data_IF_250100236460
#
_entry.id   IF_250100236460
#
_cell.length_a   1.000
_cell.length_b   1.000
_cell.length_c   1.000
_cell.angle_alpha   90.00
_cell.angle_beta   90.00
_cell.angle_gamma   90.00
#
_symmetry.space_group_name_H-M   'P 1'
#
loop_
_entity.id
_entity.type
_entity.pdbx_description
1 polymer ?
#
# COMPACT_ATOMS: atom_id res chain seq x y z
N UNK A 1 -4.38 -2.09 -0.35
CA UNK A 1 -4.27 -0.62 -0.32
C UNK A 1 -2.78 -0.58 -0.81
N UNK A 2 -2.27 0.41 -2.09
CA UNK A 2 -1.25 0.20 -2.21
C UNK A 2 -0.54 1.79 -2.13
N UNK A 3 0.62 2.07 -1.63
CA UNK A 3 1.31 3.36 -2.05
C UNK A 3 2.34 3.70 -3.03
N UNK A 4 2.67 4.23 -3.86
CA UNK A 4 3.37 4.15 -4.89
C UNK A 4 4.28 5.44 -4.63
N UNK A 5 5.12 5.84 -4.15
CA UNK A 5 6.35 6.67 -3.35
C UNK A 5 7.75 6.83 -3.59
N UNK A 6 8.52 7.79 -4.77
CA UNK A 6 9.81 7.58 -5.04
C UNK A 6 10.36 6.08 -5.79
N UNK A 7 9.73 5.84 -6.77
CA UNK A 7 9.22 5.13 -7.49
C UNK A 7 9.62 3.68 -6.92
N UNK A 8 9.11 3.39 -5.63
CA UNK A 8 8.61 2.27 -5.03
C UNK A 8 7.28 2.30 -4.68
N UNK A 9 7.16 0.86 -4.73
CA UNK A 9 5.28 0.28 -4.53
C UNK A 9 5.29 -0.16 -3.00
N UNK A 10 4.19 0.46 -2.47
CA UNK A 10 4.53 -0.46 -0.96
C UNK A 10 2.83 -0.95 -0.76
N UNK A 11 3.17 -1.97 0.88
CA UNK A 11 1.64 -2.54 0.62
C UNK A 11 1.56 -1.41 2.01
N UNK A 12 0.53 -0.77 2.13
CA UNK A 12 -0.12 -0.01 3.01
C UNK A 12 -1.16 -1.30 4.28
N UNK A 13 -1.46 -2.45 4.24
CA UNK A 13 -2.40 -3.26 4.92
C UNK A 13 -1.24 -4.05 5.39
N UNK A 14 -0.04 -4.20 5.18
CA UNK A 14 0.87 -5.26 6.01
C UNK A 14 1.00 -4.72 7.29
N UNK A 15 1.40 -5.41 7.97
CA UNK A 15 1.47 -5.76 9.10
C UNK A 15 3.31 -5.13 10.00
N UNK A 16 3.65 -6.16 9.17
CA UNK A 16 5.39 -5.67 9.04
C UNK A 16 5.80 -4.81 8.00
N UNK A 17 6.32 -4.07 9.12
CA UNK A 17 6.90 -2.39 7.98
C UNK A 17 8.31 -2.34 7.55
N UNK A 18 8.79 -3.91 8.14
CA UNK A 18 10.18 -3.64 7.75
C UNK A 18 10.42 -4.38 6.01
N UNK A 19 8.77 -4.95 5.94
CA UNK A 19 9.34 -6.02 4.24
C UNK A 19 8.04 -5.43 3.40
N UNK A 20 7.87 -4.08 3.15
CA UNK A 20 6.49 -3.65 2.71
C UNK A 20 6.37 -3.18 1.03
N UNK A 21 7.56 -3.57 0.79
CA UNK A 21 7.95 -3.06 -0.44
C UNK A 21 7.01 -3.92 -1.45
N UNK A 22 6.90 -4.09 -2.30
CA UNK A 22 6.21 -4.47 -3.61
C UNK A 22 7.31 -4.72 -5.00
N UNK A 23 7.23 -6.08 -5.59
CA UNK A 23 7.34 -5.86 -7.02
C UNK A 23 6.43 -6.07 -8.20
N UNK A 24 6.76 -4.94 -9.13
CA UNK A 24 5.87 -5.43 -10.39
C UNK A 24 5.92 -6.59 -10.93
N UNK A 25 5.31 -7.50 -11.41
CA UNK A 25 5.75 -8.71 -12.34
C UNK A 25 5.36 -8.52 -13.70
N UNK A 26 5.18 -8.96 -15.14
CA UNK A 26 4.82 -8.93 -16.01
C UNK A 26 3.80 -10.59 -16.02
N UNK A 27 2.65 -10.35 -16.41
CA UNK A 27 1.71 -11.42 -16.13
C UNK A 27 2.03 -12.04 -18.26
N UNK A 28 0.99 -13.26 -18.23
CA UNK A 28 1.38 -13.60 -19.66
C UNK A 28 0.19 -12.94 -20.50
N UNK A 29 -0.71 -12.30 -20.25
CA UNK A 29 -1.89 -11.40 -21.36
C UNK A 29 -1.54 -10.41 -21.12
N UNK A 30 -0.64 -9.02 -20.55
CA UNK A 30 -0.07 -8.29 -20.98
C UNK A 30 -0.39 -7.15 -19.96
N UNK A 31 -0.58 -7.74 -18.75
CA UNK A 31 -1.21 -7.33 -17.71
C UNK A 31 0.38 -7.84 -16.47
N UNK A 32 0.31 -6.18 -15.83
CA UNK A 32 1.32 -6.29 -15.05
C UNK A 32 0.63 -6.54 -13.33
N UNK A 33 0.92 -7.20 -12.18
CA UNK A 33 0.75 -7.94 -11.23
C UNK A 33 1.86 -7.71 -10.19
N UNK A 34 1.25 -7.34 -8.81
CA UNK A 34 1.84 -7.41 -7.47
C UNK A 34 1.65 -8.84 -6.83
N UNK A 35 2.04 -9.64 -7.06
CA UNK A 35 2.06 -11.14 -6.67
C UNK A 35 2.19 -11.23 -5.39
N UNK A 36 2.90 -10.00 -4.27
CA UNK A 36 3.02 -10.48 -3.34
C UNK A 36 1.98 -9.54 -1.99
N UNK A 37 1.13 -8.39 -2.99
CA UNK A 37 0.19 -7.71 -2.17
C UNK A 37 -0.62 -8.37 -1.37
N UNK A 38 -1.07 -7.84 -0.01
CA UNK A 38 -1.85 -7.77 0.84
C UNK A 38 -3.34 -8.09 0.56
N UNK A 39 -4.31 -9.67 0.13
CA UNK A 39 -5.73 -9.28 -0.02
C UNK A 39 -5.98 -9.43 1.37
N UNK A 40 -6.83 -8.80 1.70
CA UNK A 40 -8.27 -8.51 2.65
C UNK A 40 -9.03 -8.95 2.30
N UNK A 41 -9.93 -10.12 2.83
CA UNK A 41 -11.31 -10.33 2.34
C UNK A 41 -11.90 -9.35 3.19
N UNK A 42 -13.04 -9.02 2.53
CA UNK A 42 -14.27 -8.03 3.55
C UNK A 42 -15.69 -8.47 3.26
N UNK A 43 -16.59 -7.89 4.50
CA UNK A 43 -17.34 -8.41 4.63
C UNK A 43 -18.32 -7.56 4.73
N UNK A 44 -18.17 -6.51 4.92
CA UNK A 44 -19.29 -5.30 5.48
C UNK A 44 -18.10 -3.93 5.14
N UNK A 45 -19.03 -2.74 4.90
CA UNK A 45 -18.45 -1.38 4.81
C UNK A 45 -17.40 -0.85 5.81
N UNK A 46 -17.81 -1.42 7.45
CA UNK A 46 -17.10 -1.26 8.31
C UNK A 46 -15.47 -1.83 8.18
N UNK A 47 -15.57 -3.13 8.03
CA UNK A 47 -14.13 -3.43 7.69
C UNK A 47 -13.43 -2.50 6.71
N UNK A 48 -13.78 -1.88 5.70
CA UNK A 48 -13.04 -1.36 4.70
C UNK A 48 -12.97 0.33 5.02
N UNK A 49 -13.51 0.76 5.96
CA UNK A 49 -13.58 1.76 6.50
C UNK A 49 -11.90 1.38 7.55
N UNK A 50 -12.04 0.30 8.16
CA UNK A 50 -10.87 0.21 9.41
C UNK A 50 -9.39 -0.43 8.40
N UNK A 51 -9.95 -0.59 7.72
CA UNK A 51 -8.67 -1.37 6.04
C UNK A 51 -8.06 0.15 6.11
N UNK A 52 -8.75 1.27 5.68
CA UNK A 52 -8.72 2.41 5.42
C UNK A 52 -8.22 3.32 5.78
N UNK A 53 -8.73 3.11 7.39
CA UNK A 53 -7.48 3.88 7.97
C UNK A 53 -6.16 3.51 8.78
N UNK A 54 -6.34 1.95 8.29
CA UNK A 54 -4.70 1.64 8.94
C UNK A 54 -3.94 1.72 7.92
N UNK A 55 -4.54 1.69 6.38
CA UNK A 55 -3.55 2.07 5.49
C UNK A 55 -2.79 3.55 5.46
N UNK A 56 -3.71 4.50 5.75
CA UNK A 56 -3.42 6.08 6.34
C UNK A 56 -2.54 6.19 7.82
N UNK A 57 -2.85 5.57 8.83
CA UNK A 57 -1.29 5.53 9.36
C UNK A 57 -0.30 4.84 8.91
N UNK A 58 -0.39 3.50 8.37
CA UNK A 58 1.23 3.47 7.79
C UNK A 58 1.45 4.08 6.76
N UNK A 59 0.50 4.91 5.75
CA UNK A 59 1.27 6.21 5.39
C UNK A 59 1.89 6.87 5.95
N UNK A 60 1.45 7.66 6.72
CA UNK A 60 1.58 8.26 8.00
C UNK A 60 2.87 8.36 8.53
N UNK A 61 3.41 6.69 8.64
CA UNK A 61 5.09 6.43 9.61
C UNK A 61 5.71 6.09 8.60
N UNK A 62 5.45 6.57 7.03
CA UNK A 62 6.78 5.74 5.84
C UNK A 62 7.27 7.68 5.15
N UNK A 63 6.24 8.37 6.02
CA UNK A 63 6.85 10.11 5.82
C UNK A 63 7.43 10.77 7.19
N UNK A 64 8.70 10.11 6.81
CA UNK A 64 9.48 11.58 8.22
C UNK A 64 9.19 12.97 8.12
N UNK A 65 9.51 13.49 9.04
CA UNK A 65 8.52 14.39 9.79
C UNK A 65 8.65 16.12 8.55
N UNK A 66 10.22 15.79 8.07
CA UNK A 66 9.99 16.91 6.77
C UNK A 66 9.04 15.99 5.45
N UNK A 67 8.79 14.91 5.48
CA UNK A 67 8.14 14.16 3.61
C UNK A 67 6.43 14.25 3.95
N UNK A 68 5.75 15.12 4.95
CA UNK A 68 4.36 15.15 5.18
C UNK A 68 3.56 15.13 4.06
N UNK A 69 4.13 15.35 2.99
CA UNK A 69 3.36 15.54 2.14
C UNK A 69 2.89 14.60 0.90
N UNK A 70 1.45 13.98 0.91
CA UNK A 70 0.73 13.75 0.15
C UNK A 70 0.77 13.68 -1.18
N UNK A 71 1.67 15.00 -1.23
CA UNK A 71 1.09 15.94 -2.76
C UNK A 71 2.69 14.85 -3.97
N UNK A 72 2.81 13.89 -3.18
CA UNK A 72 4.17 13.36 -3.83
C UNK A 72 4.37 11.77 -3.86
N UNK A 73 2.73 11.07 -3.44
CA UNK A 73 2.18 9.39 -3.63
C UNK A 73 0.89 9.89 -4.29
N UNK A 74 1.18 8.36 -4.74
CA UNK A 74 -0.39 7.96 -5.12
C UNK A 74 -0.72 6.66 -4.79
N UNK A 75 -1.61 6.94 -4.03
CA UNK A 75 -2.40 5.58 -3.04
C UNK A 75 -4.26 5.35 -3.72
#
# INVERSE_FOLDING_TARGET
MVEIYNEQVRDLLTEDKRDNKLEIRSCNDDGLSLPYATLCPVTSTANVLTLMKLSEANRAVSSAALNNRSSRSHS
#
